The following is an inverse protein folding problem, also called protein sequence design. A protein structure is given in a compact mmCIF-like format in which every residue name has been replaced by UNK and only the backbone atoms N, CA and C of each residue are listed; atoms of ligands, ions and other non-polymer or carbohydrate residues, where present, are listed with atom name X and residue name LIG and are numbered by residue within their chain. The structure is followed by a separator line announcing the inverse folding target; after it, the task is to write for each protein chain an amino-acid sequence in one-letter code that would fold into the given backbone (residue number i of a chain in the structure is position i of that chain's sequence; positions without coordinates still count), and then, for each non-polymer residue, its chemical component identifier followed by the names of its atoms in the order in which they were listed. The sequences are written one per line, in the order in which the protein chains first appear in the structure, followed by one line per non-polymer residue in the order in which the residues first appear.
data_IF_625985102434
#
_entry.id   IF_625985102434
#
_cell.length_a   1.000
_cell.length_b   1.000
_cell.length_c   1.000
_cell.angle_alpha   90.00
_cell.angle_beta   90.00
_cell.angle_gamma   90.00
#
_symmetry.space_group_name_H-M   'P 1'
#
loop_
_entity.id
_entity.type
_entity.pdbx_description
1 polymer ?
#
# COMPACT_ATOMS: atom_id res chain seq x y z
N UNK A 1 14.47 5.70 -7.51
CA UNK A 1 15.16 5.69 -6.12
C UNK A 1 14.18 5.36 -5.07
N UNK A 2 14.13 4.41 -4.10
CA UNK A 2 13.37 4.46 -3.02
C UNK A 2 13.97 5.52 -1.74
N UNK A 3 13.24 6.71 -1.35
CA UNK A 3 13.73 7.62 -0.51
C UNK A 3 13.14 7.41 0.41
N UNK A 4 13.59 7.53 2.05
CA UNK A 4 13.07 7.97 2.86
C UNK A 4 13.27 9.31 3.46
N UNK A 5 12.18 10.25 3.11
CA UNK A 5 12.07 11.49 3.76
C UNK A 5 11.90 11.45 5.72
N UNK A 6 12.18 12.46 6.30
CA UNK A 6 11.31 13.17 7.77
C UNK A 6 10.04 13.80 7.18
N UNK A 7 8.75 13.35 7.40
CA UNK A 7 8.00 14.79 6.85
C UNK A 7 7.98 15.49 7.58
N UNK A 8 8.54 15.99 8.70
CA UNK A 8 8.61 17.81 9.15
C UNK A 8 9.65 18.21 8.90
N UNK A 9 10.72 17.83 8.54
CA UNK A 9 11.98 18.81 7.90
C UNK A 9 12.48 18.66 6.56
N UNK A 10 11.88 17.29 5.64
CA UNK A 10 11.90 17.21 4.62
C UNK A 10 13.12 16.60 4.05
N UNK A 11 14.32 16.01 4.99
CA UNK A 11 15.41 15.58 5.19
C UNK A 11 15.12 14.36 4.98
N UNK A 12 16.63 13.74 3.40
CA UNK A 12 16.56 12.47 3.49
C UNK A 12 17.18 11.92 4.78
N UNK A 13 16.39 10.69 5.07
CA UNK A 13 16.97 9.94 6.40
C UNK A 13 17.96 8.57 5.78
N UNK A 14 17.24 8.30 4.43
CA UNK A 14 17.78 6.75 4.06
C UNK A 14 17.51 7.29 2.41
N UNK A 15 18.10 6.28 1.50
CA UNK A 15 17.56 5.98 -0.08
C UNK A 15 18.70 4.38 -0.56
N UNK A 16 18.21 4.03 -1.55
CA UNK A 16 18.53 3.02 -1.94
C UNK A 16 18.17 3.18 -3.49
N UNK A 17 19.49 2.12 -4.35
CA UNK A 17 19.06 2.65 -5.78
C UNK A 17 18.08 0.75 -6.01
N UNK A 18 17.63 0.70 -5.27
CA UNK A 18 17.12 -1.02 -5.65
C UNK A 18 15.86 -0.53 -5.96
N UNK A 19 15.29 -1.28 -7.57
CA UNK A 19 14.11 -0.56 -8.59
C UNK A 19 13.63 -1.96 -9.09
N UNK A 20 12.65 -2.73 -7.26
CA UNK A 20 12.28 -3.86 -7.98
C UNK A 20 10.98 -3.77 -9.18
N UNK A 21 10.62 -4.58 -9.65
CA UNK A 21 9.72 -5.07 -10.64
C UNK A 21 7.84 -5.29 -9.58
N UNK A 22 7.22 -4.45 -9.44
CA UNK A 22 6.86 -4.32 -8.16
C UNK A 22 5.10 -3.69 -8.73
N UNK A 23 4.00 -4.54 -8.44
CA UNK A 23 2.52 -3.74 -8.95
C UNK A 23 2.01 -4.03 -7.58
N UNK A 24 0.69 -3.05 -7.86
CA UNK A 24 -0.07 -2.37 -7.01
C UNK A 24 -1.57 -2.78 -7.25
N UNK A 25 -2.58 -3.52 -7.01
CA UNK A 25 -3.93 -3.89 -6.90
C UNK A 25 -4.60 -2.73 -6.06
N UNK A 26 -4.62 -1.54 -6.66
CA UNK A 26 -5.59 -0.64 -5.65
C UNK A 26 -6.73 -0.77 -5.75
N UNK A 27 -7.60 -0.65 -4.61
CA UNK A 27 -8.49 -0.53 -4.42
C UNK A 27 -9.22 0.52 -3.68
N UNK A 28 -10.26 1.00 -3.96
CA UNK A 28 -11.05 2.70 -4.14
C UNK A 28 -12.40 2.27 -3.83
N UNK A 29 -12.85 2.91 -2.53
CA UNK A 29 -14.05 2.68 -1.70
C UNK A 29 -15.05 3.36 -2.33
N UNK A 30 -16.52 3.41 -2.45
CA UNK A 30 -17.07 4.22 -2.88
C UNK A 30 -17.17 5.52 -2.62
N UNK A 31 -16.84 5.81 -0.93
CA UNK A 31 -17.18 6.80 -0.10
C UNK A 31 -15.34 7.19 0.42
N UNK A 32 -14.93 8.20 -0.27
CA UNK A 32 -13.49 8.46 0.16
C UNK A 32 -13.93 9.28 1.17
N UNK A 33 -13.07 9.19 2.23
CA UNK A 33 -12.61 10.56 3.64
C UNK A 33 -11.92 11.47 3.15
N UNK A 34 -12.47 12.47 3.51
CA UNK A 34 -10.40 13.66 2.76
C UNK A 34 -9.56 13.74 3.96
N UNK A 35 -8.76 13.68 3.77
CA UNK A 35 -7.53 14.25 4.57
C UNK A 35 -7.69 15.43 5.84
N UNK A 36 -8.62 16.28 5.02
CA UNK A 36 -8.95 17.24 6.00
C UNK A 36 -10.39 16.91 7.22
N UNK A 37 -10.83 15.70 6.48
CA UNK A 37 -11.55 15.21 7.75
C UNK A 37 -11.14 14.41 8.86
N UNK A 38 -9.93 13.74 8.19
CA UNK A 38 -9.09 13.32 8.92
C UNK A 38 -8.26 14.27 10.24
N UNK A 39 -7.78 15.66 9.33
CA UNK A 39 -6.75 16.31 10.45
C UNK A 39 -8.03 16.46 11.61
N UNK A 40 -9.40 16.66 11.65
CA UNK A 40 -10.23 17.05 12.31
C UNK A 40 -10.73 15.95 13.86
N UNK A 41 -9.86 14.64 13.84
CA UNK A 41 -10.19 13.49 14.33
C UNK A 41 -9.13 13.71 15.96
N UNK A 42 -9.28 14.85 16.71
CA UNK A 42 -8.29 15.23 17.87
C UNK A 42 -8.50 14.16 18.58
N UNK A 43 -9.45 12.87 18.48
CA UNK A 43 -9.21 11.78 19.67
C UNK A 43 -8.99 10.95 18.95
N UNK A 44 -8.47 10.94 17.48
CA UNK A 44 -7.12 9.69 17.19
C UNK A 44 -6.30 9.02 18.25
N UNK A 45 -6.73 7.52 18.41
CA UNK A 45 -5.13 6.76 19.03
C UNK A 45 -4.15 7.47 18.47
N UNK A 46 -3.04 7.91 19.09
CA UNK A 46 -1.52 7.90 18.83
C UNK A 46 -1.05 7.12 17.89
N UNK A 47 -0.40 6.98 17.02
CA UNK A 47 0.46 5.85 16.16
C UNK A 47 0.98 5.36 16.85
N UNK A 48 1.29 4.00 17.08
CA UNK A 48 2.35 3.11 18.09
C UNK A 48 3.78 3.11 17.54
N UNK A 49 4.53 4.49 18.89
CA UNK A 49 5.60 5.10 18.45
C UNK A 49 6.70 3.84 18.64
N UNK A 50 6.42 3.05 19.36
CA UNK A 50 7.43 1.94 19.59
C UNK A 50 8.00 0.92 18.55
N UNK A 51 6.68 0.38 18.22
CA UNK A 51 6.23 -0.55 16.48
C UNK A 51 6.43 -0.03 15.42
N UNK A 52 6.53 1.48 15.06
CA UNK A 52 6.29 2.45 14.12
C UNK A 52 8.04 2.17 13.88
N UNK A 53 8.88 2.72 14.99
CA UNK A 53 10.02 2.88 14.97
C UNK A 53 10.84 1.23 14.35
N UNK A 54 10.14 0.06 14.50
CA UNK A 54 10.84 -1.16 13.58
C UNK A 54 11.01 -1.10 12.05
N UNK A 55 9.91 -0.23 11.75
CA UNK A 55 9.82 -0.31 9.92
C UNK A 55 10.96 0.29 8.65
N UNK A 56 11.41 1.45 9.77
CA UNK A 56 12.60 1.23 8.88
C UNK A 56 13.74 0.65 8.63
N UNK A 57 14.20 -0.24 9.75
CA UNK A 57 15.13 -1.30 9.84
C UNK A 57 14.86 -2.21 8.98
N UNK A 58 13.16 -2.63 8.97
CA UNK A 58 13.11 -3.91 8.28
C UNK A 58 12.91 -3.51 6.51
N UNK A 59 12.85 -2.14 6.98
CA UNK A 59 12.84 -1.87 5.25
C UNK A 59 13.81 -1.64 4.64
N UNK A 60 14.93 -1.03 5.32
CA UNK A 60 16.59 -1.26 4.75
C UNK A 60 16.77 -2.69 4.76
N UNK A 61 16.28 -4.03 5.22
CA UNK A 61 16.95 -4.90 5.39
C UNK A 61 16.05 -5.54 4.19
N UNK A 62 14.91 -5.46 4.01
CA UNK A 62 14.25 -5.58 2.81
C UNK A 62 15.07 -5.25 1.71
N UNK A 63 15.39 -4.15 1.51
CA UNK A 63 16.38 -3.41 -0.13
C UNK A 63 17.43 -3.78 0.61
N UNK A 64 18.54 -4.45 1.44
CA UNK A 64 19.39 -4.77 0.87
C UNK A 64 19.76 -6.08 0.55
N UNK A 65 18.41 -7.28 1.08
CA UNK A 65 18.68 -8.24 0.63
C UNK A 65 17.60 -8.48 -0.83
N UNK A 66 16.93 -7.74 -1.34
CA UNK A 66 16.27 -6.94 -2.60
C UNK A 66 15.18 -8.22 -2.83
N UNK A 67 14.58 -8.44 -1.39
CA UNK A 67 13.52 -9.11 -1.13
C UNK A 67 12.10 -8.55 -1.29
N UNK A 68 11.05 -8.81 -2.59
CA UNK A 68 9.86 -8.49 -2.52
C UNK A 68 9.13 -9.00 -1.26
N UNK A 69 9.23 -10.56 -0.87
CA UNK A 69 8.51 -10.89 0.33
C UNK A 69 8.22 -9.99 1.54
N UNK A 70 9.91 -9.80 1.52
CA UNK A 70 9.72 -8.75 3.13
C UNK A 70 9.42 -7.89 3.06
N UNK A 71 9.15 -7.21 1.79
CA UNK A 71 9.22 -5.59 1.48
C UNK A 71 7.52 -6.00 1.76
N UNK A 72 6.46 -7.34 1.26
CA UNK A 72 5.17 -7.03 1.42
C UNK A 72 5.17 -7.27 2.68
N UNK A 73 5.73 -8.27 3.51
CA UNK A 73 5.36 -8.13 5.20
C UNK A 73 5.68 -7.12 5.70
N UNK A 74 6.50 -6.55 5.21
CA UNK A 74 6.12 -4.90 6.10
C UNK A 74 5.44 -3.91 5.35
N UNK A 75 4.77 -3.57 4.64
CA UNK A 75 3.90 -3.22 4.36
C UNK A 75 2.58 -3.56 4.46
N UNK A 76 2.54 -5.04 4.99
CA UNK A 76 1.26 -5.46 5.69
C UNK A 76 1.38 -5.19 7.13
N UNK A 77 2.56 -5.06 7.49
CA UNK A 77 2.90 -5.20 9.08
C UNK A 77 2.33 -3.21 9.13
N UNK A 78 3.08 -2.69 8.42
CA UNK A 78 2.61 -1.00 8.30
C UNK A 78 1.34 -0.60 8.08
N UNK A 79 0.31 -1.31 7.44
CA UNK A 79 -1.11 -1.10 7.01
C UNK A 79 -1.62 -1.53 8.64
N UNK A 80 -0.98 -2.67 9.29
CA UNK A 80 -1.81 -3.02 10.19
C UNK A 80 -1.46 -2.12 11.85
N UNK A 81 -0.68 -1.62 11.65
CA UNK A 81 -0.15 -0.22 12.63
C UNK A 81 -1.31 0.47 12.25
N UNK A 82 -1.20 1.04 11.29
CA UNK A 82 -1.92 1.91 10.54
C UNK A 82 -4.26 2.02 10.67
N UNK A 83 -4.09 1.07 11.02
CA UNK A 83 -5.47 0.35 10.88
C UNK A 83 -5.75 0.50 12.23
N UNK A 84 -5.21 0.46 13.51
CA UNK A 84 -5.74 0.93 15.06
C UNK A 84 -5.47 2.15 15.24
N UNK A 85 -5.39 2.79 14.24
CA UNK A 85 -5.71 4.67 14.32
C UNK A 85 -6.69 5.01 13.34
N UNK A 86 -6.62 4.32 12.11
CA UNK A 86 -7.39 4.69 11.43
C UNK A 86 -7.98 3.58 10.36
N UNK A 87 -9.24 2.56 11.19
CA UNK A 87 -9.70 1.05 10.78
C UNK A 87 -10.29 1.25 9.04
N UNK A 88 -9.56 0.26 8.37
CA UNK A 88 -10.34 0.23 7.45
C UNK A 88 -11.48 -0.80 7.03
N UNK A 89 -12.34 -0.63 6.14
CA UNK A 89 -13.80 -1.34 6.36
C UNK A 89 -12.88 -2.59 5.39
N UNK A 90 -13.68 -3.69 5.94
CA UNK A 90 -13.13 -5.24 5.01
C UNK A 90 -11.48 -5.67 5.44
N UNK A 91 -10.65 -4.70 5.96
CA UNK A 91 -9.34 -5.42 5.97
C UNK A 91 -8.93 -6.38 6.38
N UNK A 92 -9.44 -7.31 7.18
CA UNK A 92 -9.43 -9.02 7.35
C UNK A 92 -9.71 -9.84 6.18
N UNK A 93 -10.61 -9.15 5.48
CA UNK A 93 -11.10 -9.52 4.54
C UNK A 93 -10.16 -10.17 3.30
N UNK A 94 -9.22 -8.71 3.39
CA UNK A 94 -8.65 -8.74 2.07
C UNK A 94 -7.03 -8.95 2.76
N UNK A 95 -6.97 -8.74 3.86
CA UNK A 95 -5.70 -10.24 4.36
C UNK A 95 -6.16 -11.56 4.22
N UNK A 96 -7.27 -11.65 4.35
CA UNK A 96 -7.49 -13.56 3.52
C UNK A 96 -7.33 -13.66 2.60
N UNK A 97 -7.70 -12.78 1.20
CA UNK A 97 -7.23 -13.08 0.03
C UNK A 97 -5.87 -12.46 0.23
N UNK A 98 -5.53 -11.99 0.34
CA UNK A 98 -4.04 -11.57 0.05
C UNK A 98 -3.01 -13.34 0.58
N UNK A 99 -3.54 -13.51 1.56
CA UNK A 99 -2.85 -15.02 2.02
C UNK A 99 -3.13 -15.86 0.90
N UNK A 100 -4.60 -16.10 0.99
CA UNK A 100 -4.70 -17.15 -0.72
C UNK A 100 -4.60 -17.20 -1.58
N UNK A 101 -4.59 -16.10 -2.57
CA UNK A 101 -3.97 -15.56 -3.55
C UNK A 101 -2.51 -15.63 -3.55
N UNK A 102 -1.72 -15.74 -2.59
CA UNK A 102 -0.66 -15.28 -2.40
C UNK A 102 0.48 -14.17 -2.71
N UNK A 103 -0.49 -13.24 -2.49
CA UNK A 103 -0.01 -11.39 -2.98
C UNK A 103 1.37 -11.56 -1.83
N UNK A 104 2.06 -10.47 -2.46
CA UNK A 104 3.23 -10.00 -1.53
C UNK A 104 2.90 -9.12 0.12
N UNK A 105 1.55 -8.75 -0.05
CA UNK A 105 1.07 -8.23 1.01
C UNK A 105 0.27 -7.02 0.83
N UNK A 106 -0.20 -6.15 1.42
CA UNK A 106 -1.21 -5.05 1.83
C UNK A 106 -0.52 -4.07 2.38
N UNK A 107 -0.78 -2.87 1.54
CA UNK A 107 -0.17 -1.46 2.12
C UNK A 107 -1.70 -0.25 1.90
N UNK A 108 -1.76 0.14 2.91
CA UNK A 108 -2.94 1.46 3.04
C UNK A 108 -2.41 2.86 2.80
N UNK A 109 -3.01 4.05 2.24
CA UNK A 109 -3.37 5.12 2.40
C UNK A 109 -3.21 5.59 3.65
N UNK A 110 -2.46 6.43 4.53
CA UNK A 110 -2.76 6.68 5.60
C UNK A 110 -2.84 7.37 6.29
N UNK A 111 -3.40 8.54 5.59
CA UNK A 111 -4.98 10.00 4.87
C UNK A 111 -5.86 9.26 4.38
N UNK A 112 -5.91 8.44 4.06
CA UNK A 112 -7.17 8.02 2.67
C UNK A 112 -7.67 6.94 2.90
N UNK A 113 -8.44 6.90 2.69
CA UNK A 113 -9.58 5.20 2.49
C UNK A 113 -8.82 4.04 1.46
N UNK A 114 -7.61 4.29 0.71
CA UNK A 114 -7.12 3.33 -0.39
C UNK A 114 -7.07 2.35 0.38
N UNK A 115 -7.10 1.13 -0.36
CA UNK A 115 -6.18 -0.26 -0.32
C UNK A 115 -5.10 -0.41 -0.98
N UNK A 116 -4.12 -1.09 -1.23
CA UNK A 116 -3.47 -1.88 -2.18
C UNK A 116 -2.83 -2.87 -1.87
N UNK A 117 -3.23 -4.02 -3.16
CA UNK A 117 -2.54 -5.29 -3.17
C UNK A 117 -1.29 -5.77 -3.75
N UNK A 118 -0.32 -5.95 -2.95
CA UNK A 118 1.23 -6.01 -3.27
C UNK A 118 1.15 -7.43 -4.38
N UNK A 119 1.79 -7.22 -5.66
CA UNK A 119 2.00 -8.33 -6.24
C UNK A 119 3.21 -8.22 -6.96
N UNK A 120 3.93 -9.16 -7.33
CA UNK A 120 5.44 -9.66 -7.96
C UNK A 120 4.35 -9.85 -9.08
N UNK A 121 5.28 -9.69 -10.85
CA UNK A 121 5.22 -10.01 -11.99
C UNK A 121 4.41 -11.24 -12.13
N UNK A 122 5.02 -12.32 -11.75
CA UNK A 122 4.91 -13.64 -11.54
C UNK A 122 3.26 -14.06 -10.93
N UNK A 123 3.14 -12.96 -10.26
CA UNK A 123 1.56 -13.28 -9.03
C UNK A 123 0.62 -12.32 -10.13
N UNK A 124 0.66 -11.75 -10.85
CA UNK A 124 -0.36 -11.73 -12.07
C UNK A 124 -0.79 -12.51 -12.45
N UNK A 125 -0.39 -13.34 -12.91
CA UNK A 125 -1.64 -14.38 -13.12
C UNK A 125 -2.60 -14.83 -11.89
N UNK A 126 -2.73 -14.88 -10.93
CA UNK A 126 -4.06 -14.88 -9.85
C UNK A 126 -4.94 -13.63 -9.97
N UNK A 127 -4.74 -12.60 -10.58
CA UNK A 127 -5.36 -11.51 -10.55
C UNK A 127 -6.85 -11.78 -11.15
N UNK A 128 -7.27 -12.52 -12.11
CA UNK A 128 -8.56 -12.52 -12.75
C UNK A 128 -9.24 -13.79 -11.71
N UNK A 129 -8.61 -14.38 -11.33
CA UNK A 129 -9.38 -15.31 -9.63
C UNK A 129 -9.69 -14.59 -8.86
N UNK A 130 -8.49 -13.50 -8.51
CA UNK A 130 -8.93 -12.63 -7.17
C UNK A 130 -10.17 -11.99 -7.23
N UNK A 131 -10.14 -11.04 -8.65
CA UNK A 131 -11.21 -10.71 -9.09
C UNK A 131 -12.38 -10.73 -8.80
N UNK A 132 -12.83 -12.11 -9.35
CA UNK A 132 -13.49 -12.59 -9.48
C UNK A 132 -14.46 -12.97 -7.94
N UNK A 133 -13.21 -13.04 -7.12
CA UNK A 133 -13.83 -13.44 -5.95
C UNK A 133 -14.29 -12.38 -5.25
N UNK A 134 -13.18 -11.06 -5.37
CA UNK A 134 -13.73 -9.75 -4.87
C UNK A 134 -15.20 -9.14 -5.43
N UNK A 135 -15.49 -9.51 -6.49
CA UNK A 135 -16.77 -9.18 -7.29
C UNK A 135 -18.30 -9.76 -6.42
N UNK A 136 -17.80 -10.82 -5.89
CA UNK A 136 -18.34 -11.47 -4.95
C UNK A 136 -19.08 -11.52 -3.45
N UNK A 137 -17.53 -10.51 -3.24
CA UNK A 137 -17.20 -10.81 -1.72
C UNK A 137 -18.02 -8.78 -0.95
N UNK A 138 -17.90 -8.91 0.29
CA UNK A 138 -18.20 -7.42 0.63
C UNK A 138 -17.56 -6.58 0.41
N UNK A 139 -16.12 -7.02 0.78
CA UNK A 139 -15.08 -5.65 0.18
C UNK A 139 -15.32 -5.71 -1.26
N UNK A 140 -15.78 -6.29 -2.25
CA UNK A 140 -15.41 -5.96 -3.10
C UNK A 140 -16.57 -5.04 -3.82
N UNK A 141 -18.00 -5.20 -3.13
CA UNK A 141 -19.37 -4.17 -2.70
C UNK A 141 -18.63 -3.05 -2.58
N UNK A 142 -17.53 -2.89 -1.87
CA UNK A 142 -17.03 -1.54 -0.60
C UNK A 142 -16.23 -0.97 -1.39
N UNK A 143 -15.27 -1.55 -2.31
CA UNK A 143 -14.38 -1.16 -3.05
C UNK A 143 -15.02 -1.39 -4.60
N UNK A 144 -15.42 -0.21 -5.36
CA UNK A 144 -15.97 -0.43 -6.56
C UNK A 144 -14.93 -0.38 -7.51
N UNK A 145 -14.20 0.60 -6.92
CA UNK A 145 -13.05 1.00 -7.80
C UNK A 145 -11.99 0.17 -8.03
N UNK A 146 -11.29 -0.78 -8.71
CA UNK A 146 -10.28 -1.54 -9.05
C UNK A 146 -8.89 -0.82 -10.00
N UNK A 147 -7.84 -0.76 -10.05
CA UNK A 147 -7.27 -0.43 -10.65
C UNK A 147 -5.67 -1.19 -10.31
N UNK A 148 -5.16 -1.97 -11.44
CA UNK A 148 -3.73 -2.25 -11.66
C UNK A 148 -2.35 -1.26 -12.14
N UNK A 149 -1.60 -0.92 -11.27
CA UNK A 149 -0.71 0.03 -11.39
C UNK A 149 0.70 -0.65 -11.52
N UNK A 150 1.69 -0.48 -11.91
CA UNK A 150 2.85 -0.83 -11.91
C UNK A 150 3.96 0.47 -11.17
N UNK A 151 4.56 0.47 -10.00
CA UNK A 151 5.54 0.85 -9.62
C UNK A 151 6.53 1.54 -10.69
N UNK A 152 7.02 2.66 -10.97
CA UNK A 152 7.62 3.58 -11.50
C UNK A 152 8.82 4.50 -10.80
N UNK A 153 9.95 4.41 -10.78
CA UNK A 153 10.92 4.80 -10.32
C UNK A 153 11.28 6.01 -10.82
N UNK A 154 11.15 6.56 -12.03
CA UNK A 154 11.65 7.64 -13.22
C UNK A 154 11.04 9.12 -12.78
N UNK A 155 10.07 9.71 -11.57
CA UNK A 155 9.36 10.43 -11.00
C UNK A 155 8.29 10.74 -11.95
N UNK A 156 7.63 12.29 -11.96
CA UNK A 156 6.91 12.58 -12.66
C UNK A 156 7.53 12.78 -14.56
N UNK A 157 6.70 11.82 -15.55
CA UNK A 157 6.97 12.18 -16.65
C UNK A 157 5.99 13.40 -17.08
N UNK A 158 6.43 14.20 -18.35
CA UNK A 158 5.02 15.09 -18.78
C UNK A 158 4.30 14.13 -19.97
N UNK A 159 2.96 14.08 -19.84
CA UNK A 159 2.13 13.40 -20.59
C UNK A 159 2.63 14.03 -22.08
N UNK A 160 2.85 13.18 -23.12
CA UNK A 160 3.00 13.58 -24.33
C UNK A 160 1.91 13.37 -24.85
N UNK A 161 0.90 14.80 -25.40
CA UNK A 161 0.13 14.01 -26.16
C UNK A 161 0.55 14.51 -27.73
N UNK A 162 0.17 12.97 -27.80
CA UNK A 162 0.08 12.94 -29.21
C UNK A 162 -0.90 13.73 -29.49
N UNK A 163 -0.88 14.73 -30.80
CA UNK A 163 -1.25 15.86 -31.53
C UNK A 163 -1.18 15.15 -32.55
N UNK A 164 -2.42 14.54 -33.13
CA UNK A 164 -2.87 13.95 -34.16
C UNK A 164 -2.62 14.69 -35.03
#
# INVERSE_FOLDING_TARGET
DWTVINPLTGQVVWQTDWRPELYVYILEPVEMVTTLDLVRMKDSPSYPAEESKRLLPLFQEACQEKSLEKLGHLATYSALLNNQRLPKPYLEELLNLVKKYQCLGLNVAHSGTLVGLLLSREQLEVLPKLEAELARSASGAYYQTRTLSKIIFEGVQPVREEID
#
